data_IF_947435635059
#
_entry.id   IF_947435635059
#
_cell.length_a   1.000
_cell.length_b   1.000
_cell.length_c   1.000
_cell.angle_alpha   90.00
_cell.angle_beta   90.00
_cell.angle_gamma   90.00
#
_symmetry.space_group_name_H-M   'P 1'
#
loop_
_entity.id
_entity.type
_entity.pdbx_description
1 polymer ?
#
# COMPACT_ATOMS: atom_id res chain seq x y z
N UNK A 1 -6.46 -18.11 -3.43
CA UNK A 1 -4.93 -18.51 -2.99
C UNK A 1 -5.36 -18.75 -0.95
N UNK A 2 -4.66 -19.86 -0.97
CA UNK A 2 -4.02 -20.20 0.78
C UNK A 2 -3.27 -19.11 1.42
N UNK A 3 -3.32 -18.86 2.62
CA UNK A 3 -2.95 -17.08 2.95
C UNK A 3 -1.56 -17.65 3.67
N UNK A 4 -0.44 -17.35 3.07
CA UNK A 4 0.70 -17.21 3.59
C UNK A 4 0.81 -16.33 5.44
N UNK A 5 1.36 -16.91 6.03
CA UNK A 5 2.00 -16.14 7.49
C UNK A 5 2.48 -15.17 7.82
N UNK A 6 2.69 -14.09 7.95
CA UNK A 6 3.44 -12.89 7.88
C UNK A 6 4.67 -12.90 8.77
N UNK A 7 5.40 -12.30 7.97
CA UNK A 7 7.14 -12.68 8.46
C UNK A 7 6.83 -11.86 10.13
N UNK A 8 7.99 -13.32 10.91
CA UNK A 8 8.21 -12.12 11.61
C UNK A 8 9.34 -11.37 12.01
N UNK A 9 9.74 -10.09 12.50
CA UNK A 9 10.71 -9.39 12.64
C UNK A 9 11.78 -9.60 13.75
N UNK A 10 12.85 -9.47 13.40
CA UNK A 10 14.01 -9.44 14.44
C UNK A 10 14.54 -8.83 15.46
N UNK A 11 13.80 -7.07 15.48
CA UNK A 11 13.61 -5.84 15.97
C UNK A 11 12.36 -5.51 16.47
N UNK A 12 11.34 -6.25 15.75
CA UNK A 12 9.88 -5.98 16.42
C UNK A 12 9.47 -4.61 15.16
N UNK A 13 10.23 -4.13 13.95
CA UNK A 13 9.90 -3.36 13.36
C UNK A 13 8.66 -3.11 12.03
N UNK A 14 8.17 -2.66 11.99
CA UNK A 14 7.46 -3.56 10.25
C UNK A 14 6.98 -2.06 10.03
N UNK A 15 6.55 -1.91 8.88
CA UNK A 15 5.79 -1.07 7.90
C UNK A 15 4.37 -1.82 7.46
N UNK A 16 3.54 -1.13 7.98
CA UNK A 16 2.25 -1.77 7.97
C UNK A 16 1.47 -0.41 6.63
N UNK A 17 0.70 -1.48 6.25
CA UNK A 17 -0.43 -0.64 5.28
C UNK A 17 -1.74 -1.35 5.33
N UNK A 18 -2.73 -0.10 5.29
CA UNK A 18 -4.46 -0.04 5.39
C UNK A 18 -5.01 -0.08 4.47
N UNK A 19 -5.90 -0.38 3.52
CA UNK A 19 -6.32 0.57 2.11
C UNK A 19 -8.15 0.00 2.23
N UNK A 20 -8.78 1.15 2.07
CA UNK A 20 -9.95 0.91 2.07
C UNK A 20 -10.63 -0.39 0.75
N UNK A 21 -11.34 -1.19 1.01
CA UNK A 21 -11.97 -1.67 0.57
C UNK A 21 -12.44 -1.40 -1.02
N UNK A 22 -12.63 -1.71 -2.05
CA UNK A 22 -12.13 -1.89 -3.52
C UNK A 22 -12.25 -0.34 -3.81
N UNK A 23 -10.83 0.06 -3.04
CA UNK A 23 -9.74 1.40 -2.94
C UNK A 23 -10.74 2.77 -2.51
N UNK A 24 -11.62 2.77 -1.88
CA UNK A 24 -12.83 3.62 -1.78
C UNK A 24 -12.11 4.48 -0.88
N UNK A 25 -12.28 6.15 -0.42
CA UNK A 25 -12.12 6.89 0.70
C UNK A 25 -12.55 6.18 2.01
N UNK A 26 -11.49 6.23 2.77
CA UNK A 26 -11.73 6.11 4.10
C UNK A 26 -11.58 7.16 4.83
N UNK A 27 -11.30 8.62 4.29
CA UNK A 27 -11.20 9.86 4.87
C UNK A 27 -11.97 10.59 4.09
N UNK A 28 -13.61 11.42 4.52
CA UNK A 28 -14.06 11.86 3.37
C UNK A 28 -13.64 13.31 3.43
N UNK A 29 -13.61 13.61 5.13
CA UNK A 29 -13.18 14.87 5.29
C UNK A 29 -12.18 14.59 6.56
N UNK A 30 -11.52 16.02 7.23
CA UNK A 30 -10.45 15.84 8.05
C UNK A 30 -10.87 15.28 9.51
N UNK A 31 -12.28 15.26 9.65
CA UNK A 31 -12.70 14.90 11.15
C UNK A 31 -12.26 13.57 10.98
N UNK A 32 -12.32 12.72 9.91
CA UNK A 32 -11.96 11.11 9.90
C UNK A 32 -10.49 11.19 10.31
N UNK A 33 -9.40 11.91 9.14
CA UNK A 33 -8.54 11.51 9.65
C UNK A 33 -7.65 12.33 10.91
N UNK A 34 -8.48 13.43 11.81
CA UNK A 34 -7.94 13.61 13.44
C UNK A 34 -8.84 12.05 14.19
N UNK A 35 -9.43 12.11 13.69
CA UNK A 35 -10.62 10.95 14.42
C UNK A 35 -9.60 9.18 14.62
N UNK A 36 -8.73 9.11 13.44
CA UNK A 36 -7.65 8.15 12.83
C UNK A 36 -6.82 8.18 13.85
N UNK A 37 -6.07 9.27 13.84
CA UNK A 37 -5.42 10.10 15.03
C UNK A 37 -5.12 9.37 16.25
N UNK A 38 -6.09 10.52 16.90
CA UNK A 38 -6.65 9.79 18.38
C UNK A 38 -6.54 8.43 18.38
N UNK A 39 -7.02 7.55 17.84
CA UNK A 39 -7.47 6.05 17.67
C UNK A 39 -5.94 5.59 17.94
N UNK A 40 -5.18 5.84 17.38
CA UNK A 40 -3.43 5.75 16.90
C UNK A 40 -3.43 5.66 18.63
N UNK A 41 -3.29 7.29 18.99
CA UNK A 41 -3.03 7.95 20.26
C UNK A 41 -3.41 6.77 21.35
N UNK A 42 -5.01 6.54 21.55
CA UNK A 42 -5.77 5.68 22.27
C UNK A 42 -4.75 4.43 22.27
N UNK A 43 -4.46 3.61 21.30
CA UNK A 43 -4.03 2.29 21.53
C UNK A 43 -2.48 2.04 21.56
N UNK A 44 -1.73 3.51 21.65
CA UNK A 44 -0.58 3.47 21.99
C UNK A 44 -0.32 3.37 23.34
N UNK A 45 -1.44 3.85 24.17
CA UNK A 45 -1.25 4.50 25.74
C UNK A 45 -1.51 2.61 25.99
N UNK A 46 -2.56 1.93 25.62
CA UNK A 46 -3.09 0.70 25.89
C UNK A 46 -2.00 -0.68 25.34
N UNK A 47 -1.16 -0.67 24.10
CA UNK A 47 -0.71 -1.68 23.36
C UNK A 47 1.09 -1.02 23.80
N UNK A 48 1.14 -0.06 23.94
CA UNK A 48 2.72 0.49 24.24
C UNK A 48 3.68 0.02 23.24
N UNK A 49 2.72 -0.01 21.70
CA UNK A 49 3.83 0.11 20.54
C UNK A 49 4.64 1.61 20.09
N UNK A 50 5.47 1.88 19.82
CA UNK A 50 6.27 2.97 19.56
C UNK A 50 5.55 3.11 17.52
N UNK A 51 5.85 4.29 17.43
CA UNK A 51 5.45 4.98 15.80
C UNK A 51 6.68 5.61 15.49
N UNK A 52 7.13 5.52 14.32
CA UNK A 52 8.30 6.13 13.92
C UNK A 52 7.62 7.08 12.57
N UNK A 53 6.58 6.48 12.41
CA UNK A 53 5.82 7.59 11.14
C UNK A 53 4.49 7.01 10.72
N UNK A 54 3.44 7.98 9.87
CA UNK A 54 2.60 7.61 9.47
C UNK A 54 2.47 8.92 8.37
N UNK A 55 1.79 8.52 7.40
CA UNK A 55 0.66 8.93 6.35
C UNK A 55 -0.57 8.88 6.06
N UNK A 56 -1.51 9.74 6.36
CA UNK A 56 -2.91 9.20 5.76
C UNK A 56 -3.40 9.88 4.48
N UNK A 57 -3.53 8.72 3.75
CA UNK A 57 -3.88 9.32 1.90
C UNK A 57 -5.06 8.60 1.59
N UNK A 58 -6.10 9.39 1.47
CA UNK A 58 -7.59 9.13 1.19
C UNK A 58 -8.17 8.00 1.33
N UNK A 59 -7.30 7.12 0.24
CA UNK A 59 -8.21 5.68 0.59
C UNK A 59 -7.09 4.81 1.42
N UNK A 60 -6.08 5.07 1.40
CA UNK A 60 -5.02 4.27 2.27
C UNK A 60 -4.27 5.00 3.48
N UNK A 61 -3.57 4.20 3.94
CA UNK A 61 -2.68 4.66 5.28
C UNK A 61 -1.48 3.50 5.22
N UNK A 62 -0.30 4.21 5.62
CA UNK A 62 1.10 3.69 6.22
C UNK A 62 1.34 4.21 7.29
N UNK A 63 1.66 3.21 8.19
CA UNK A 63 2.36 3.41 9.54
C UNK A 63 3.71 2.44 9.45
N UNK A 64 4.52 3.51 9.94
CA UNK A 64 5.86 2.75 10.36
C UNK A 64 5.80 2.36 12.23
N UNK A 65 5.73 1.01 12.73
CA UNK A 65 5.43 0.90 13.82
C UNK A 65 6.18 -0.24 14.75
N UNK A 66 6.77 -0.19 15.90
CA UNK A 66 7.42 -1.32 16.64
C UNK A 66 6.62 -1.83 17.68
N UNK A 67 6.66 -3.59 17.44
CA UNK A 67 6.14 -4.43 18.27
C UNK A 67 6.58 -4.03 19.83
N UNK A 68 5.83 -4.06 20.85
CA UNK A 68 6.63 -4.06 22.12
C UNK A 68 5.94 -4.99 23.11
N UNK A 69 4.41 -4.99 23.93
CA UNK A 69 4.17 -5.56 24.98
C UNK A 69 3.16 -6.51 23.90
N UNK A 70 2.11 -5.97 22.86
CA UNK A 70 1.19 -6.66 22.22
C UNK A 70 1.39 -6.70 20.70
N UNK A 71 1.73 -8.42 19.95
CA UNK A 71 1.83 -8.29 18.46
C UNK A 71 1.51 -7.10 17.63
N UNK A 72 2.06 -6.87 16.71
CA UNK A 72 1.70 -6.08 15.52
C UNK A 72 0.27 -6.42 15.11
N UNK A 73 -0.02 -7.67 15.03
CA UNK A 73 -1.31 -7.81 14.38
C UNK A 73 -2.65 -7.40 15.77
N UNK A 74 -2.69 -7.38 16.95
CA UNK A 74 -3.03 -7.32 18.07
C UNK A 74 -3.38 -5.81 17.62
N UNK A 75 -2.43 -5.01 17.76
CA UNK A 75 -2.39 -3.13 17.62
C UNK A 75 -2.84 -2.74 16.54
N UNK A 76 -2.84 -3.27 15.29
CA UNK A 76 -3.31 -2.92 14.11
C UNK A 76 -5.14 -3.46 14.05
N UNK A 77 -5.33 -4.51 14.49
CA UNK A 77 -6.85 -4.99 14.92
C UNK A 77 -7.78 -3.94 15.71
N UNK A 78 -7.30 -3.11 17.22
CA UNK A 78 -7.92 -2.63 17.91
C UNK A 78 -7.73 -1.11 16.70
N UNK A 79 -7.19 -0.58 16.55
CA UNK A 79 -6.83 0.55 15.51
C UNK A 79 -8.08 -0.11 14.73
N UNK A 80 -7.83 -0.73 13.50
CA UNK A 80 -8.85 -0.40 12.71
C UNK A 80 -10.31 -0.84 12.99
N UNK A 81 -10.54 -1.75 14.26
CA UNK A 81 -11.29 -2.10 14.39
C UNK A 81 -12.32 -1.09 15.49
N UNK A 82 -11.59 -0.21 15.96
CA UNK A 82 -12.09 1.12 16.97
C UNK A 82 -12.66 1.86 15.88
N UNK A 83 -11.81 2.40 14.73
CA UNK A 83 -12.08 3.57 13.66
C UNK A 83 -13.27 3.18 12.37
N UNK A 84 -13.02 1.69 12.27
CA UNK A 84 -14.51 1.24 11.22
C UNK A 84 -15.96 1.38 12.24
N UNK A 85 -15.94 1.31 13.35
CA UNK A 85 -17.04 0.93 13.89
C UNK A 85 -17.65 2.44 14.23
N UNK A 86 -16.52 3.45 14.48
CA UNK A 86 -16.85 4.80 14.47
C UNK A 86 -17.14 5.54 13.08
N UNK A 87 -16.21 5.26 11.76
CA UNK A 87 -16.79 5.10 10.77
C UNK A 87 -18.01 5.11 10.22
N UNK A 88 -18.41 3.75 10.57
CA UNK A 88 -19.48 3.05 10.40
C UNK A 88 -21.29 3.80 10.96
N UNK A 89 -20.81 4.37 11.99
CA UNK A 89 -21.71 5.30 13.12
C UNK A 89 -21.62 6.21 12.21
N UNK A 90 -21.05 7.37 12.09
CA UNK A 90 -20.44 8.33 11.12
C UNK A 90 -21.43 8.55 10.07
N UNK A 91 -21.17 7.43 8.97
CA UNK A 91 -21.39 7.77 7.63
C UNK A 91 -22.98 6.88 7.40
N UNK A 92 -23.55 6.26 9.00
CA UNK A 92 -24.70 5.02 8.79
C UNK A 92 -24.60 4.16 8.15
N UNK A 93 -23.29 3.69 7.90
CA UNK A 93 -22.99 2.04 6.99
C UNK A 93 -22.81 1.22 7.97
N UNK A 94 -22.41 0.05 7.38
CA UNK A 94 -22.45 -1.11 8.24
C UNK A 94 -20.89 -2.06 7.02
N UNK A 95 -20.69 -3.28 8.01
CA UNK A 95 -19.82 -4.07 7.60
C UNK A 95 -18.37 -3.33 7.05
N UNK A 96 -17.48 -4.25 6.18
CA UNK A 96 -15.75 -3.98 6.02
C UNK A 96 -15.86 -2.68 5.67
N UNK A 97 -14.81 -1.55 5.84
CA UNK A 97 -14.09 -0.33 5.74
C UNK A 97 -12.83 -0.96 4.80
N UNK A 98 -12.07 -1.50 5.27
CA UNK A 98 -10.91 -2.13 4.43
C UNK A 98 -11.03 -3.10 4.18
N UNK A 99 -10.06 -3.23 2.80
CA UNK A 99 -10.45 -4.20 1.77
C UNK A 99 -10.05 -5.70 2.16
N UNK A 100 -9.10 -6.35 2.91
CA UNK A 100 -8.31 -7.45 3.86
C UNK A 100 -7.44 -7.14 4.82
N UNK A 101 -7.08 -7.93 5.79
CA UNK A 101 -6.02 -7.93 6.60
C UNK A 101 -5.23 -6.55 6.30
N UNK A 102 -4.42 -5.97 6.81
CA UNK A 102 -3.15 -4.73 6.73
C UNK A 102 -2.28 -5.85 6.13
N UNK A 103 -1.95 -5.51 5.65
CA UNK A 103 -0.18 -5.34 4.63
C UNK A 103 0.90 -5.70 5.29
N UNK A 104 1.63 -5.85 5.49
CA UNK A 104 3.15 -6.02 6.26
C UNK A 104 4.54 -5.66 5.49
N UNK A 105 5.55 -5.33 6.02
CA UNK A 105 6.92 -5.97 5.44
C UNK A 105 7.61 -5.63 6.65
N UNK A 106 8.64 -6.28 7.12
CA UNK A 106 9.28 -6.47 8.17
C UNK A 106 10.83 -5.09 8.03
N UNK A 107 11.29 -4.55 8.64
CA UNK A 107 12.06 -3.38 8.69
C UNK A 107 13.40 -3.48 9.85
N UNK A 108 13.97 -4.66 9.13
CA UNK A 108 15.48 -5.14 9.74
C UNK A 108 17.02 -4.18 9.78
N UNK A 109 16.89 -3.02 9.40
CA UNK A 109 17.51 -1.96 9.70
C UNK A 109 17.45 -0.56 9.57
N UNK A 110 18.47 -0.04 10.23
CA UNK A 110 18.67 1.71 9.61
C UNK A 110 18.53 1.94 9.14
N UNK A 111 19.22 1.61 7.80
CA UNK A 111 19.30 2.27 6.47
C UNK A 111 17.65 2.15 5.81
N UNK A 112 17.30 0.87 5.85
CA UNK A 112 15.68 0.49 5.22
C UNK A 112 14.68 1.25 6.36
N UNK A 113 14.95 1.26 7.47
CA UNK A 113 14.13 2.37 8.19
C UNK A 113 13.98 3.74 7.72
N UNK A 114 15.29 4.11 7.19
CA UNK A 114 14.93 5.77 6.72
C UNK A 114 14.39 5.84 5.74
N UNK A 115 15.00 4.30 5.10
CA UNK A 115 14.36 4.66 4.00
C UNK A 115 12.55 4.42 3.40
N UNK A 116 12.15 3.45 4.20
CA UNK A 116 10.49 3.66 4.44
C UNK A 116 9.86 4.82 5.33
N UNK A 117 10.87 5.19 6.33
CA UNK A 117 10.20 6.47 6.71
C UNK A 117 9.68 7.63 5.14
N UNK A 118 11.25 7.90 4.69
CA UNK A 118 11.40 9.22 3.38
C UNK A 118 10.31 8.48 2.72
N UNK A 119 9.75 7.50 2.19
CA UNK A 119 8.52 6.50 1.49
C UNK A 119 7.37 6.97 1.63
N UNK A 120 6.92 7.13 3.20
CA UNK A 120 6.02 7.23 4.14
C UNK A 120 5.37 8.62 3.97
N UNK A 121 6.45 9.73 3.91
CA UNK A 121 6.60 11.00 4.01
C UNK A 121 6.89 11.51 2.90
N UNK A 122 7.10 10.98 1.73
CA UNK A 122 6.75 11.51 0.30
C UNK A 122 5.84 10.92 -0.53
N UNK A 123 4.79 9.99 0.10
CA UNK A 123 3.83 9.08 -0.76
C UNK A 123 2.67 10.55 -1.39
N UNK A 124 2.67 11.24 -0.30
CA UNK A 124 1.57 12.43 -0.53
C UNK A 124 1.90 13.27 -2.20
N UNK A 125 3.33 13.57 -1.98
CA UNK A 125 4.35 14.20 -3.09
C UNK A 125 4.81 13.54 -4.60
N UNK A 126 4.28 12.55 -4.27
CA UNK A 126 4.41 11.27 -5.46
C UNK A 126 3.30 10.98 -6.06
N UNK A 127 2.08 11.16 -5.18
CA UNK A 127 0.66 11.30 -6.36
C UNK A 127 0.51 12.72 -6.48
N UNK A 128 0.91 13.46 -6.16
CA UNK A 128 0.62 14.87 -6.62
C UNK A 128 -0.35 15.36 -5.54
N UNK A 129 -0.39 14.84 -4.38
CA UNK A 129 -1.72 15.82 -3.44
C UNK A 129 -0.69 16.84 -3.18
N UNK A 130 0.46 17.21 -2.56
CA UNK A 130 1.42 18.38 -2.04
C UNK A 130 2.50 18.61 -2.70
N UNK A 131 2.85 20.31 -2.82
CA UNK A 131 3.66 20.08 -4.05
C UNK A 131 5.24 20.12 -3.29
N UNK A 132 5.43 19.87 -1.58
CA UNK A 132 6.06 19.11 -0.77
C UNK A 132 6.05 18.49 0.40
N UNK A 133 7.03 17.53 0.90
CA UNK A 133 6.71 16.68 1.97
C UNK A 133 6.20 17.71 3.33
N UNK A 134 6.28 18.65 3.58
CA UNK A 134 6.01 19.35 4.66
C UNK A 134 4.35 20.07 4.51
N UNK A 135 3.79 20.64 3.31
CA UNK A 135 2.56 21.12 2.89
C UNK A 135 1.70 19.77 2.84
N UNK A 136 1.98 18.53 3.46
CA UNK A 136 1.28 17.46 3.38
C UNK A 136 0.76 17.42 5.30
N UNK A 137 -0.60 17.51 5.79
CA UNK A 137 -0.59 18.03 7.69
C UNK A 137 -0.60 16.68 7.45
N UNK A 138 -1.50 15.61 6.72
CA UNK A 138 -1.53 14.81 7.54
C UNK A 138 -0.41 13.01 7.75
N UNK A 139 0.87 13.99 7.55
CA UNK A 139 1.87 12.90 7.38
C UNK A 139 3.15 13.62 8.81
N UNK A 140 3.51 12.13 9.10
CA UNK A 140 4.40 12.71 10.26
C UNK A 140 5.89 13.53 10.35
N UNK A 141 5.84 14.16 8.53
CA UNK A 141 7.54 14.74 8.59
C UNK A 141 7.15 15.55 9.59
N UNK A 142 6.47 16.32 9.63
CA UNK A 142 6.08 18.02 11.00
C UNK A 142 6.52 17.97 12.28
N UNK A 143 6.06 16.54 12.33
CA UNK A 143 6.31 15.93 13.66
C UNK A 143 7.94 15.69 13.73
N UNK A 144 8.91 15.60 12.71
CA UNK A 144 10.30 15.40 13.47
C UNK A 144 10.88 16.51 13.05
N UNK A 145 10.33 17.49 12.40
CA UNK A 145 10.83 18.80 12.56
C UNK A 145 10.40 20.27 13.54
N UNK A 146 9.53 19.68 14.01
CA UNK A 146 8.66 20.51 15.31
C UNK A 146 8.35 20.37 16.46
N UNK A 147 7.30 19.76 17.09
CA UNK A 147 7.01 19.28 18.52
C UNK A 147 6.30 17.63 17.92
N UNK A 148 7.12 17.03 18.26
CA UNK A 148 6.19 15.18 18.18
C UNK A 148 5.05 15.36 19.24
N UNK A 149 4.00 15.02 18.57
CA UNK A 149 2.57 14.47 19.33
C UNK A 149 2.60 13.06 19.59
N UNK A 150 2.57 12.32 18.25
CA UNK A 150 2.09 10.82 18.04
C UNK A 150 3.59 9.86 17.74
N UNK A 151 4.67 10.32 17.00
CA UNK A 151 5.56 9.59 17.06
C UNK A 151 7.37 9.87 17.52
N UNK A 152 7.84 8.57 17.84
CA UNK A 152 9.06 8.90 18.64
C UNK A 152 9.51 9.40 17.80
N UNK A 153 10.28 10.41 17.55
CA UNK A 153 11.24 11.03 17.05
C UNK A 153 12.82 10.57 17.45
N UNK A 154 12.89 10.53 18.43
CA UNK A 154 14.05 10.40 19.27
C UNK A 154 15.15 9.29 18.62
N UNK A 155 14.46 8.02 18.47
CA UNK A 155 15.01 6.87 17.86
C UNK A 155 15.51 7.11 16.42
N UNK A 156 14.82 7.84 15.53
CA UNK A 156 15.15 8.32 14.12
C UNK A 156 16.42 9.20 14.16
N UNK A 157 16.02 10.11 14.98
CA UNK A 157 17.08 11.13 14.93
C UNK A 157 18.69 10.73 15.11
N UNK A 158 18.44 10.21 16.56
CA UNK A 158 19.63 9.41 16.49
C UNK A 158 20.24 8.67 15.49
N UNK A 159 19.93 7.87 14.92
CA UNK A 159 20.51 7.25 13.83
C UNK A 159 20.89 8.08 13.40
N UNK A 160 20.63 9.44 12.89
CA UNK A 160 21.55 9.98 11.92
C UNK A 160 22.64 11.42 12.50
N UNK A 161 22.49 11.29 13.46
CA UNK A 161 23.02 12.48 14.70
C UNK A 161 23.18 12.85 15.88
N UNK A 162 24.47 12.29 16.83
CA UNK A 162 24.06 12.83 18.68
C UNK A 162 23.17 14.19 18.24
N UNK A 163 23.87 14.96 17.84
CA UNK A 163 23.85 16.55 17.68
C UNK A 163 22.03 16.66 17.42
N UNK A 164 21.13 16.86 17.93
CA UNK A 164 19.45 17.27 17.61
C UNK A 164 19.41 17.88 16.54
N UNK A 165 20.27 19.16 16.35
CA UNK A 165 20.05 20.01 15.44
C UNK A 165 20.82 19.16 13.76
N UNK A 166 22.06 18.51 14.10
CA UNK A 166 22.47 18.36 12.94
C UNK A 166 21.37 16.97 12.18
N UNK A 167 21.21 16.26 12.69
CA UNK A 167 19.98 15.07 12.85
C UNK A 167 18.82 16.15 12.08
N UNK A 168 18.13 16.71 11.98
CA UNK A 168 16.88 17.20 12.02
C UNK A 168 17.35 17.61 10.44
N UNK A 169 18.47 18.70 10.49
CA UNK A 169 18.51 18.80 9.34
C UNK A 169 18.94 17.69 8.24
N UNK A 170 19.76 16.70 8.76
CA UNK A 170 20.18 15.41 7.75
C UNK A 170 18.56 15.00 7.72
N UNK A 171 17.74 14.80 8.65
CA UNK A 171 16.22 14.03 7.81
C UNK A 171 15.90 14.94 6.96
N UNK A 172 15.93 16.11 7.02
CA UNK A 172 15.04 17.19 6.14
C UNK A 172 15.88 16.96 4.82
N UNK A 173 16.83 16.71 4.87
CA UNK A 173 18.19 16.64 3.46
C UNK A 173 17.30 15.59 2.69
N UNK A 174 17.46 14.36 3.27
CA UNK A 174 17.21 12.72 3.43
C UNK A 174 15.76 12.23 3.01
N UNK A 175 14.89 13.51 3.74
CA UNK A 175 13.40 13.23 3.44
C UNK A 175 12.77 14.18 2.05
N UNK A 176 13.95 14.96 1.79
CA UNK A 176 13.35 15.76 0.72
C UNK A 176 14.22 15.22 -0.92
N UNK A 177 14.83 14.68 -0.73
CA UNK A 177 15.97 13.92 -1.89
C UNK A 177 15.54 13.45 -2.91
N UNK A 178 15.07 13.40 -4.21
CA UNK A 178 15.05 12.41 -5.25
C UNK A 178 15.18 10.81 -5.01
N UNK A 179 14.38 9.68 -5.19
CA UNK A 179 15.01 8.64 -5.21
C UNK A 179 13.79 7.83 -5.75
N UNK A 180 14.21 5.95 -6.24
CA UNK A 180 13.67 5.64 -6.92
C UNK A 180 12.62 4.50 -5.51
N UNK A 181 12.52 4.95 -4.36
CA UNK A 181 12.64 3.55 -3.44
C UNK A 181 11.53 3.05 -4.08
N UNK A 182 11.26 1.65 -3.56
CA UNK A 182 9.93 0.85 -3.45
C UNK A 182 10.31 0.07 -2.30
N UNK A 183 9.02 0.22 -1.85
CA UNK A 183 8.69 0.23 -0.37
C UNK A 183 7.24 -1.06 -0.44
N UNK A 184 7.06 -1.31 0.66
CA UNK A 184 5.22 -1.74 0.48
C UNK A 184 4.49 -1.20 -0.05
N UNK A 185 3.58 -1.13 -1.08
CA UNK A 185 2.78 -0.75 -1.76
C UNK A 185 1.20 -1.67 -2.07
N UNK A 186 0.42 -1.52 -3.14
CA UNK A 186 -0.48 -2.14 -3.75
C UNK A 186 -0.09 -1.77 -5.12
N UNK A 187 0.68 -2.49 -5.91
CA UNK A 187 0.51 -2.80 -7.42
C UNK A 187 -1.06 -2.59 -7.68
N UNK A 188 -0.80 -1.56 -8.54
CA UNK A 188 -1.97 -1.31 -9.54
C UNK A 188 -2.06 -2.71 -10.11
N UNK A 189 -2.58 -3.48 -10.46
CA UNK A 189 -2.71 -4.42 -11.40
C UNK A 189 -3.38 -3.89 -12.34
N UNK A 190 -2.83 -3.48 -13.13
CA UNK A 190 -3.25 -2.74 -14.66
C UNK A 190 -4.32 -3.95 -15.30
N UNK A 191 -5.53 -3.81 -15.26
CA UNK A 191 -6.57 -4.67 -15.52
C UNK A 191 -7.25 -4.85 -16.66
N UNK A 192 -6.79 -5.00 -17.93
CA UNK A 192 -7.04 -4.78 -19.15
C UNK A 192 -8.80 -5.52 -19.06
N UNK A 193 -9.98 -4.95 -19.49
CA UNK A 193 -11.44 -5.15 -19.26
C UNK A 193 -11.05 -6.02 -20.47
N UNK A 194 -12.51 -6.64 -20.51
CA UNK A 194 -12.85 -7.57 -21.73
C UNK A 194 -12.68 -7.38 -23.19
N UNK A 195 -13.40 -5.82 -22.68
CA UNK A 195 -13.87 -4.80 -24.65
C UNK A 195 -12.33 -4.47 -24.99
N UNK A 196 -11.58 -3.80 -24.07
CA UNK A 196 -10.07 -3.21 -24.03
C UNK A 196 -9.20 -4.70 -24.93
N UNK A 197 -9.37 -5.93 -24.41
CA UNK A 197 -8.48 -6.84 -24.43
C UNK A 197 -9.37 -7.02 -26.34
N UNK A 198 -10.74 -7.63 -26.22
CA UNK A 198 -11.20 -7.55 -27.39
C UNK A 198 -10.61 -6.82 -28.34
N UNK A 199 -10.84 -5.07 -28.08
CA UNK A 199 -9.65 -4.65 -28.96
C UNK A 199 -8.58 -4.67 -29.83
N UNK A 200 -7.98 -5.15 -28.20
CA UNK A 200 -6.33 -5.36 -28.47
C UNK A 200 -6.35 -6.84 -29.44
N UNK A 201 -7.07 -8.05 -29.26
CA UNK A 201 -7.29 -9.00 -30.34
C UNK A 201 -7.59 -9.40 -31.42
N UNK A 202 -8.37 -8.20 -32.23
CA UNK A 202 -8.21 -7.36 -33.66
C UNK A 202 -6.97 -6.97 -33.89
N UNK A 203 -5.98 -6.45 -33.27
CA UNK A 203 -4.90 -6.21 -33.86
C UNK A 203 -4.07 -7.09 -33.92
N UNK A 204 -4.09 -8.13 -33.75
CA UNK A 204 -3.43 -9.33 -33.75
C UNK A 204 -3.49 -9.92 -34.76
N UNK A 205 -4.30 -9.96 -35.71
CA UNK A 205 -5.02 -10.48 -36.68
C UNK A 205 -6.19 -11.42 -37.31
N UNK A 206 -6.84 -12.19 -36.33
CA UNK A 206 -7.74 -12.98 -36.18
C UNK A 206 -8.98 -11.44 -36.00
N UNK A 207 -10.10 -12.04 -36.83
CA UNK A 207 -11.68 -10.90 -36.81
C UNK A 207 -12.21 -11.91 -35.80
N UNK A 208 -12.32 -12.86 -35.80
CA UNK A 208 -13.31 -13.44 -34.36
C UNK A 208 -12.40 -13.90 -33.30
N UNK A 209 -13.14 -14.69 -32.68
CA UNK A 209 -12.55 -15.50 -31.60
C UNK A 209 -13.11 -16.95 -32.47
N UNK A 210 -13.95 -17.42 -33.45
CA UNK A 210 -14.10 -18.48 -34.00
C UNK A 210 -13.43 -18.48 -35.49
N UNK A 211 -12.85 -17.87 -35.38
CA UNK A 211 -11.60 -17.59 -36.24
C UNK A 211 -10.05 -18.30 -35.88
N UNK A 212 -9.50 -17.46 -35.04
CA UNK A 212 -8.90 -17.79 -33.59
C UNK A 212 -8.73 -19.99 -33.22
N UNK A 213 -9.79 -20.41 -33.00
CA UNK A 213 -10.19 -21.68 -32.49
C UNK A 213 -10.11 -22.33 -34.03
N UNK A 214 -10.29 -22.06 -35.21
CA UNK A 214 -9.99 -22.67 -35.99
C UNK A 214 -8.90 -22.30 -37.26
N UNK A 215 -7.55 -21.54 -36.28
CA UNK A 215 -6.78 -21.67 -36.88
C UNK A 215 -5.45 -23.19 -36.31
N UNK A 216 -4.33 -23.08 -37.11
CA UNK A 216 -3.29 -23.74 -36.77
C UNK A 216 -3.00 -23.91 -35.48
N UNK A 217 -2.61 -24.72 -34.42
CA UNK A 217 -1.67 -25.27 -33.37
C UNK A 217 -0.73 -24.21 -33.13
N UNK A 218 -0.10 -24.02 -33.85
CA UNK A 218 1.47 -23.43 -33.75
C UNK A 218 0.64 -21.81 -33.60
N UNK A 219 0.57 -21.05 -34.67
CA UNK A 219 -0.20 -19.63 -34.93
C UNK A 219 -1.32 -19.47 -34.21
N UNK A 220 -1.92 -20.26 -33.42
CA UNK A 220 -2.83 -19.68 -32.48
C UNK A 220 -2.47 -19.70 -31.23
N UNK A 221 -1.04 -20.59 -30.72
CA UNK A 221 -0.45 -20.43 -29.55
C UNK A 221 0.61 -19.04 -29.50
N UNK A 222 0.97 -18.82 -30.68
CA UNK A 222 1.68 -17.92 -30.67
C UNK A 222 0.62 -16.31 -30.07
N UNK A 223 0.00 -16.05 -31.07
CA UNK A 223 -1.08 -15.12 -30.43
C UNK A 223 -1.59 -15.23 -29.30
N UNK A 224 -1.97 -16.32 -28.72
CA UNK A 224 -1.74 -16.32 -27.01
C UNK A 224 -0.72 -16.26 -26.11
N UNK A 225 0.32 -15.90 -26.55
CA UNK A 225 1.43 -16.09 -25.83
C UNK A 225 1.39 -14.51 -26.17
N UNK A 226 1.31 -13.64 -27.21
CA UNK A 226 1.27 -12.27 -27.07
C UNK A 226 0.36 -11.59 -26.30
N UNK A 227 -0.86 -12.17 -26.33
CA UNK A 227 -1.71 -11.69 -25.59
C UNK A 227 -1.67 -11.81 -24.10
N UNK A 228 -0.91 -12.94 -23.85
CA UNK A 228 -0.40 -13.67 -22.18
C UNK A 228 0.68 -12.09 -21.28
N UNK A 229 1.73 -12.31 -22.59
CA UNK A 229 2.45 -10.98 -22.32
C UNK A 229 1.81 -9.67 -22.29
N UNK A 230 0.67 -9.79 -22.69
CA UNK A 230 -0.03 -7.97 -22.34
C UNK A 230 -0.40 -7.72 -21.32
N UNK A 231 -0.02 -6.27 -20.71
CA UNK A 231 -0.03 -6.01 -19.08
C UNK A 231 -1.36 -5.96 -18.76
N UNK A 232 -1.64 -6.76 -17.59
CA UNK A 232 -3.28 -6.33 -16.94
C UNK A 232 -4.12 -7.70 -17.65
N UNK A 233 -3.48 -8.51 -18.60
CA UNK A 233 -4.07 -9.82 -19.06
C UNK A 233 -4.20 -11.17 -18.12
N UNK A 234 -5.62 -11.63 -17.57
CA UNK A 234 -5.50 -12.87 -17.16
C UNK A 234 -5.53 -14.19 -18.06
N UNK A 235 -5.14 -15.19 -17.47
CA UNK A 235 -5.41 -16.66 -18.12
C UNK A 235 -7.00 -16.60 -17.84
N UNK A 236 -7.60 -16.47 -17.29
CA UNK A 236 -8.63 -16.41 -16.77
C UNK A 236 -9.65 -15.40 -18.03
N UNK A 237 -8.98 -14.33 -18.15
CA UNK A 237 -10.35 -13.82 -19.22
C UNK A 237 -9.50 -13.95 -20.55
N UNK A 238 -8.67 -14.78 -20.21
CA UNK A 238 -8.21 -15.38 -22.19
C UNK A 238 -8.83 -16.51 -22.51
N UNK A 239 -9.14 -17.68 -21.41
CA UNK A 239 -10.00 -18.44 -21.26
C UNK A 239 -11.41 -17.87 -21.98
N UNK A 240 -11.93 -17.23 -20.81
CA UNK A 240 -13.37 -16.69 -21.10
C UNK A 240 -13.74 -15.96 -22.52
N UNK A 241 -12.42 -15.01 -23.31
CA UNK A 241 -13.01 -14.38 -24.28
C UNK A 241 -12.50 -15.53 -25.71
N UNK A 242 -11.56 -15.92 -25.49
CA UNK A 242 -10.91 -17.15 -26.32
C UNK A 242 -11.86 -18.18 -26.64
N UNK A 243 -12.67 -18.57 -25.40
CA UNK A 243 -13.12 -20.36 -25.55
C UNK A 243 -12.18 -21.14 -25.01
N UNK A 244 -10.78 -20.86 -25.35
CA UNK A 244 -9.63 -22.04 -24.76
C UNK A 244 -9.85 -22.14 -23.64
N UNK A 245 -9.14 -23.57 -22.76
CA UNK A 245 -9.80 -23.88 -21.88
C UNK A 245 -8.51 -23.31 -20.98
N UNK A 246 -8.22 -22.79 -19.62
CA UNK A 246 -7.39 -22.32 -19.19
C UNK A 246 -6.18 -23.55 -19.34
N UNK A 247 -6.41 -24.14 -18.74
CA UNK A 247 -5.21 -25.40 -18.46
C UNK A 247 -4.30 -25.53 -20.18
N UNK A 248 -4.95 -25.47 -21.29
CA UNK A 248 -4.49 -24.92 -22.38
C UNK A 248 -3.61 -23.71 -22.85
N UNK A 249 -3.93 -23.04 -22.15
CA UNK A 249 -3.76 -21.27 -22.08
C UNK A 249 -2.44 -21.32 -21.02
N UNK A 250 -2.66 -22.03 -20.06
CA UNK A 250 -1.26 -21.90 -19.08
C UNK A 250 -0.21 -22.66 -19.58
N UNK A 251 -0.19 -23.63 -20.45
CA UNK A 251 0.65 -24.12 -21.27
C UNK A 251 1.59 -23.85 -22.22
N UNK A 252 0.99 -22.61 -22.90
CA UNK A 252 1.28 -21.80 -23.87
C UNK A 252 2.12 -20.72 -23.45
#
# INVERSE_FOLDING_TARGET
MPRYARQKSGNGIFHVMLRGINKQTIFEDDEDRERFLETIERYKKISKYVIYGYCLMSNHVHLLLKETEEPISTVIKRISSSYVYWYNWKYERCGHLFQERYKSEVVENDGYLLTVLRYINQNPVKVGLSKNVQGYRWSSYNEYISKPKIVDTNFVLQILSTNREKAINSFIEHTNEQNEDKCLDYDEKIRLSDNELKEYFVKFGPKSISELQKMERNARNEIIRELKSTEGVTIRQLSRITGISKSVIDRI
#
